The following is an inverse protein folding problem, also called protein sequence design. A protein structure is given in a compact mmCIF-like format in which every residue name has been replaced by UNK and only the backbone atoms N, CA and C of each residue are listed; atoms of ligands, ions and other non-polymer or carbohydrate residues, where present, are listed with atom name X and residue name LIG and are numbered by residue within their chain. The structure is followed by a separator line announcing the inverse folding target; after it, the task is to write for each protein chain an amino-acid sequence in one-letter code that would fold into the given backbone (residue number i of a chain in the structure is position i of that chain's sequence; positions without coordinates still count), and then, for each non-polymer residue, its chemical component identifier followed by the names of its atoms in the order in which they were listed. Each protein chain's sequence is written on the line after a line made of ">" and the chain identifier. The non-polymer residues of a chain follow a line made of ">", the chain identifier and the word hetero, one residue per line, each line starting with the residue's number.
data_IF_513634477112
#
_entry.id   IF_513634477112
#
_cell.length_a   1.000
_cell.length_b   1.000
_cell.length_c   1.000
_cell.angle_alpha   90.00
_cell.angle_beta   90.00
_cell.angle_gamma   90.00
#
_symmetry.space_group_name_H-M   'P 1'
#
loop_
_entity.id
_entity.type
_entity.pdbx_description
1 polymer ?
#
# COMPACT_ATOMS: atom_id res chain seq x y z
N UNK A 1 39.14 32.73 10.70
CA UNK A 1 38.29 31.83 10.15
C UNK A 1 38.39 30.41 10.61
N UNK A 2 37.92 30.07 12.02
CA UNK A 2 38.30 28.64 12.54
C UNK A 2 36.76 28.02 12.68
N UNK A 3 36.11 28.93 12.84
CA UNK A 3 34.18 28.75 12.87
C UNK A 3 33.68 28.03 11.85
N UNK A 4 34.05 28.48 10.36
CA UNK A 4 33.86 27.68 9.62
C UNK A 4 33.60 26.22 9.23
N UNK A 5 34.75 25.40 9.51
CA UNK A 5 35.14 24.12 9.03
C UNK A 5 34.63 23.29 10.38
N UNK A 6 34.91 23.97 11.68
CA UNK A 6 33.10 23.17 12.77
C UNK A 6 31.76 23.00 11.98
N UNK A 7 31.07 23.80 11.61
CA UNK A 7 29.93 24.12 10.86
C UNK A 7 29.87 23.23 9.72
N UNK A 8 31.19 23.08 9.09
CA UNK A 8 31.15 22.50 7.80
C UNK A 8 30.61 20.51 7.76
N UNK A 9 31.55 20.35 9.07
CA UNK A 9 31.93 19.29 9.78
C UNK A 9 30.27 18.70 10.49
N UNK A 10 29.48 19.67 10.84
CA UNK A 10 28.27 19.70 11.83
C UNK A 10 27.37 18.69 10.60
N UNK A 11 27.59 20.13 9.27
CA UNK A 11 26.33 19.88 8.09
C UNK A 11 26.84 18.54 7.59
N UNK A 12 27.58 18.32 7.56
CA UNK A 12 28.11 16.46 6.91
C UNK A 12 27.62 15.44 7.64
N UNK A 13 27.99 15.87 8.99
CA UNK A 13 27.27 14.70 10.17
C UNK A 13 25.72 14.50 10.05
N UNK A 14 25.10 15.96 9.84
CA UNK A 14 23.36 15.45 9.42
C UNK A 14 23.32 15.30 8.26
N UNK A 15 24.13 15.24 7.58
CA UNK A 15 23.56 14.82 5.97
C UNK A 15 24.24 13.07 5.98
N UNK A 16 24.68 12.82 6.48
CA UNK A 16 24.91 11.01 6.89
C UNK A 16 23.67 9.96 7.51
N UNK A 17 22.92 10.73 8.50
CA UNK A 17 21.69 9.96 8.92
C UNK A 17 20.60 10.22 8.02
N UNK A 18 20.69 10.11 6.78
CA UNK A 18 19.66 10.06 5.55
C UNK A 18 18.96 8.85 5.85
N UNK A 19 17.97 8.57 6.26
CA UNK A 19 17.40 6.94 6.28
C UNK A 19 17.77 5.93 5.47
N UNK A 20 17.89 5.41 5.40
CA UNK A 20 18.70 4.22 3.96
C UNK A 20 17.07 3.56 3.89
N UNK A 21 17.14 3.40 2.53
CA UNK A 21 15.92 2.69 2.09
C UNK A 21 16.59 0.84 2.72
N UNK A 22 15.35 0.09 2.97
CA UNK A 22 16.08 -1.02 3.37
C UNK A 22 14.70 -1.74 2.65
N UNK A 23 14.99 -2.95 1.90
CA UNK A 23 13.36 -3.82 1.57
C UNK A 23 12.70 -4.49 2.77
N UNK A 24 11.31 -4.55 2.32
CA UNK A 24 10.85 -5.68 3.67
C UNK A 24 10.79 -6.90 3.10
N UNK A 25 11.71 -7.72 3.70
CA UNK A 25 11.77 -9.18 2.98
C UNK A 25 10.51 -10.31 3.26
N UNK A 26 9.59 -10.31 2.10
CA UNK A 26 8.84 -11.08 1.74
C UNK A 26 9.03 -12.77 1.36
N UNK A 27 8.76 -13.38 2.40
CA UNK A 27 9.04 -14.56 2.20
C UNK A 27 8.68 -15.55 0.78
N UNK A 28 9.43 -16.26 0.50
CA UNK A 28 9.17 -17.11 -1.01
C UNK A 28 7.46 -18.14 -0.13
N UNK A 29 6.91 -18.38 -1.59
CA UNK A 29 5.34 -18.50 -1.33
C UNK A 29 4.29 -17.81 -0.66
N UNK A 30 4.87 -16.74 -0.33
CA UNK A 30 3.76 -15.78 0.52
C UNK A 30 2.36 -15.22 -0.31
N UNK A 31 1.36 -15.94 0.09
CA UNK A 31 -0.03 -15.95 -0.44
C UNK A 31 -0.25 -14.25 -0.42
N UNK A 32 -0.48 -13.28 -1.78
CA UNK A 32 -0.58 -12.12 -1.26
C UNK A 32 -1.98 -11.95 -1.59
N UNK A 33 -2.74 -10.79 -0.96
CA UNK A 33 -4.16 -10.74 -1.17
C UNK A 33 -4.13 -8.78 -1.43
N UNK A 34 -4.64 -8.96 -2.44
CA UNK A 34 -4.26 -6.84 -2.28
C UNK A 34 -6.06 -6.45 -2.64
N UNK A 35 -6.45 -5.70 -2.34
CA UNK A 35 -7.72 -5.22 -1.80
C UNK A 35 -7.56 -3.80 -1.99
N UNK A 36 -8.51 -3.08 -2.82
CA UNK A 36 -8.71 -1.59 -3.19
C UNK A 36 -9.96 -0.79 -2.97
N UNK A 37 -9.85 0.40 -2.76
CA UNK A 37 -11.43 0.81 -2.49
C UNK A 37 -11.47 1.92 -1.53
N UNK A 38 -12.83 2.01 -0.80
CA UNK A 38 -13.31 2.95 0.39
C UNK A 38 -12.41 2.81 1.51
N UNK A 39 -11.62 3.82 1.90
CA UNK A 39 -11.21 4.07 3.63
C UNK A 39 -12.17 3.94 4.67
N UNK A 40 -13.12 3.73 4.38
CA UNK A 40 -14.34 3.30 5.47
C UNK A 40 -13.67 2.01 6.86
N UNK A 41 -13.39 1.12 5.59
CA UNK A 41 -13.39 -0.43 6.56
C UNK A 41 -11.88 -0.71 6.70
N UNK A 42 -10.99 1.04 6.79
CA UNK A 42 -9.29 0.08 6.82
C UNK A 42 -9.06 0.13 8.39
N UNK A 43 -9.88 0.12 9.36
CA UNK A 43 -9.72 -0.38 11.03
C UNK A 43 -10.27 -1.57 11.17
N UNK A 44 -11.21 -1.85 10.41
CA UNK A 44 -11.66 -3.04 10.23
C UNK A 44 -10.92 -4.13 9.69
N UNK A 45 -10.42 -3.93 8.51
CA UNK A 45 -9.61 -5.05 7.59
C UNK A 45 -8.12 -4.93 8.69
N UNK A 46 -7.83 -3.61 9.11
CA UNK A 46 -6.56 -3.89 10.35
C UNK A 46 -6.05 -4.89 11.18
N UNK A 47 -7.56 -4.60 12.21
CA UNK A 47 -8.35 -5.64 13.25
C UNK A 47 -8.38 -6.93 12.57
N UNK A 48 -9.07 -7.42 11.22
CA UNK A 48 -9.16 -8.57 10.31
C UNK A 48 -7.65 -9.12 10.45
N UNK A 49 -6.71 -8.51 9.97
CA UNK A 49 -5.13 -8.77 9.76
C UNK A 49 -4.93 -9.08 11.07
N UNK A 50 -5.05 -8.73 11.65
CA UNK A 50 -4.03 -9.29 13.13
C UNK A 50 -5.12 -9.70 14.34
N UNK A 51 -6.19 -10.21 13.71
CA UNK A 51 -6.70 -11.78 14.01
C UNK A 51 -6.85 -12.84 13.54
N UNK A 52 -6.52 -13.06 12.34
CA UNK A 52 -6.17 -13.68 11.76
C UNK A 52 -4.78 -14.24 11.40
N UNK A 53 -3.89 -13.29 11.36
CA UNK A 53 -2.28 -13.79 11.48
C UNK A 53 -1.65 -13.62 12.69
N UNK A 54 -1.03 -14.28 12.77
CA UNK A 54 0.24 -14.48 13.82
C UNK A 54 1.57 -13.26 13.11
N UNK A 55 2.28 -13.17 13.94
CA UNK A 55 3.29 -12.10 13.73
C UNK A 55 3.97 -11.31 12.62
N UNK A 56 2.39 -10.42 12.98
CA UNK A 56 2.22 -9.46 12.13
C UNK A 56 3.19 -8.27 12.32
N UNK A 57 3.23 -8.30 10.89
CA UNK A 57 4.43 -6.55 10.64
C UNK A 57 3.42 -5.66 9.30
N UNK A 58 2.77 -4.44 10.44
CA UNK A 58 2.08 -3.69 9.64
C UNK A 58 3.35 -2.86 8.69
N UNK A 59 2.76 -2.31 7.83
CA UNK A 59 3.13 -1.77 6.46
C UNK A 59 2.84 -0.11 6.19
N UNK A 60 3.32 0.31 6.01
CA UNK A 60 2.26 1.98 5.45
C UNK A 60 3.14 2.47 3.95
N UNK A 61 2.17 2.82 3.50
CA UNK A 61 3.15 3.85 2.56
C UNK A 61 3.72 4.59 2.50
N UNK A 62 4.77 5.97 2.54
CA UNK A 62 5.40 7.02 2.41
C UNK A 62 4.02 8.03 1.72
N UNK A 63 2.97 7.97 1.07
CA UNK A 63 2.12 8.96 0.37
C UNK A 63 1.60 10.50 1.36
N UNK A 64 1.35 9.71 2.70
CA UNK A 64 0.64 10.56 3.72
C UNK A 64 1.65 10.85 4.30
N UNK A 65 1.66 12.20 5.54
CA UNK A 65 2.71 12.53 6.48
C UNK A 65 1.05 11.19 7.75
N UNK A 66 -0.27 11.90 7.46
CA UNK A 66 -0.73 11.85 8.65
C UNK A 66 -1.81 10.35 7.94
N UNK A 67 -2.39 10.40 7.11
CA UNK A 67 -2.80 9.32 6.95
C UNK A 67 -2.97 8.39 5.67
N UNK A 68 -1.95 6.99 6.30
CA UNK A 68 -1.37 6.11 4.93
C UNK A 68 -2.61 5.59 3.96
N UNK A 69 -2.44 6.19 2.40
CA UNK A 69 -3.40 5.84 1.75
C UNK A 69 -3.00 4.17 1.22
N UNK A 70 -2.01 3.69 1.33
CA UNK A 70 -1.81 2.08 1.62
C UNK A 70 -1.08 1.53 2.93
N UNK A 71 -1.81 0.61 2.80
CA UNK A 71 -1.79 -0.34 4.11
C UNK A 71 -1.20 -1.72 3.87
N UNK A 72 -0.77 -2.58 4.67
CA UNK A 72 -0.20 -3.70 4.17
C UNK A 72 -0.17 -4.27 5.18
N UNK A 73 -0.46 -5.93 5.98
CA UNK A 73 -0.26 -6.60 6.70
C UNK A 73 0.80 -8.23 6.14
N UNK A 74 1.77 -8.24 6.64
CA UNK A 74 2.34 -9.08 6.55
C UNK A 74 2.47 -10.40 7.62
N UNK A 75 2.09 -11.31 7.50
CA UNK A 75 2.34 -12.13 8.58
C UNK A 75 1.90 -14.27 8.14
N UNK A 76 1.48 -14.64 9.15
CA UNK A 76 1.38 -16.12 9.44
C UNK A 76 0.29 -16.27 9.50
N UNK A 77 -0.65 -17.54 8.55
CA UNK A 77 -2.19 -18.04 9.01
C UNK A 77 -1.92 -18.38 10.29
N UNK A 78 -3.31 -17.66 11.52
CA UNK A 78 -3.44 -18.26 12.39
C UNK A 78 -4.44 -19.78 12.44
N UNK A 79 -4.41 -20.39 13.32
CA UNK A 79 -5.05 -21.72 13.19
C UNK A 79 -6.49 -21.04 12.86
N UNK A 80 -7.25 -21.91 12.57
CA UNK A 80 -8.83 -21.66 12.11
C UNK A 80 -9.32 -21.11 10.93
N UNK A 81 -8.57 -20.69 10.22
CA UNK A 81 -8.58 -20.30 8.49
C UNK A 81 -9.06 -21.71 7.89
N UNK A 82 -9.98 -21.74 7.31
CA UNK A 82 -10.49 -22.80 6.70
C UNK A 82 -9.80 -22.88 5.28
N UNK A 83 -9.23 -24.21 4.71
CA UNK A 83 -8.36 -23.77 3.59
C UNK A 83 -7.22 -23.71 3.78
N UNK A 84 -6.62 -22.83 4.88
CA UNK A 84 -5.29 -22.19 4.63
C UNK A 84 -4.39 -22.90 5.97
N UNK A 85 -3.48 -23.27 5.80
CA UNK A 85 -2.32 -23.79 6.31
C UNK A 85 -1.90 -23.23 8.19
N UNK A 86 -1.63 -23.77 9.26
CA UNK A 86 -1.49 -22.70 10.36
C UNK A 86 0.45 -22.09 9.46
N UNK A 87 1.10 -21.05 9.80
CA UNK A 87 1.89 -20.80 9.08
C UNK A 87 2.45 -20.38 7.85
N UNK A 88 1.00 -20.62 6.92
CA UNK A 88 1.42 -20.35 5.53
C UNK A 88 1.95 -18.80 5.43
N UNK A 89 2.75 -17.67 4.97
CA UNK A 89 3.05 -16.61 5.10
C UNK A 89 1.96 -15.94 4.69
N UNK A 90 1.00 -14.88 4.67
CA UNK A 90 0.07 -14.41 4.18
C UNK A 90 0.97 -12.52 4.19
N UNK A 91 0.53 -12.17 2.91
CA UNK A 91 0.32 -10.42 2.77
C UNK A 91 -0.66 -10.08 2.20
N UNK A 92 -1.41 -9.19 3.45
CA UNK A 92 -2.66 -8.24 3.12
C UNK A 92 -1.96 -7.21 2.19
N UNK A 93 -3.08 -6.55 1.89
CA UNK A 93 -2.92 -4.97 1.06
C UNK A 93 -3.83 -4.48 1.22
N UNK A 94 -3.98 -3.54 1.39
CA UNK A 94 -5.00 -2.49 1.04
C UNK A 94 -4.67 -1.00 0.71
N UNK A 95 -5.44 -0.78 -0.29
CA UNK A 95 -5.02 0.60 -0.81
C UNK A 95 -6.36 1.51 -0.61
N UNK A 96 -6.33 2.68 -0.16
CA UNK A 96 -7.70 3.52 0.13
C UNK A 96 -7.88 4.46 -1.03
N UNK A 97 -6.55 5.32 -1.49
CA UNK A 97 -6.83 5.92 -2.40
C UNK A 97 -7.11 6.54 -3.60
N UNK A 98 -8.05 6.81 -4.07
CA UNK A 98 -9.53 7.28 -4.76
C UNK A 98 -10.37 6.48 -4.70
N UNK A 99 -10.66 5.90 -3.14
CA UNK A 99 -11.65 5.82 -2.94
C UNK A 99 -12.41 4.46 -3.55
N UNK A 100 -13.67 4.64 -3.42
CA UNK A 100 -14.88 3.63 -3.72
C UNK A 100 -14.65 3.16 -5.20
N UNK A 101 -14.60 3.98 -6.04
CA UNK A 101 -14.00 3.93 -7.72
C UNK A 101 -13.12 2.29 -7.88
N UNK A 102 -11.96 3.10 -7.07
CA UNK A 102 -10.66 2.17 -7.27
C UNK A 102 -11.05 0.90 -6.58
N UNK A 103 -12.40 0.44 -5.78
CA UNK A 103 -12.44 -0.69 -5.74
C UNK A 103 -13.55 -1.40 -6.18
N UNK A 104 -14.24 -1.23 -7.57
CA UNK A 104 -14.69 -1.68 -8.26
C UNK A 104 -14.44 -1.33 -9.56
N UNK A 105 -14.11 -0.24 -10.43
CA UNK A 105 -13.33 -0.79 -11.91
C UNK A 105 -12.08 -0.90 -12.15
N UNK A 106 -11.06 -1.03 -11.67
CA UNK A 106 -9.50 -2.25 -11.52
C UNK A 106 -10.41 -3.54 -11.38
N UNK A 107 -11.18 -3.78 -10.50
CA UNK A 107 -11.41 -5.12 -10.17
C UNK A 107 -12.34 -6.02 -11.40
N UNK A 108 -13.34 -4.64 -11.89
CA UNK A 108 -13.68 -4.63 -13.16
C UNK A 108 -12.93 -5.58 -14.43
N UNK A 109 -11.92 -3.96 -14.96
CA UNK A 109 -11.30 -4.49 -15.69
C UNK A 109 -9.94 -5.41 -15.66
N UNK A 110 -9.65 -5.72 -14.91
CA UNK A 110 -8.45 -6.62 -14.18
C UNK A 110 -7.26 -4.84 -14.54
N UNK A 111 -7.27 -3.96 -14.15
CA UNK A 111 -6.49 -2.72 -14.38
C UNK A 111 -5.18 -2.91 -13.38
N UNK A 112 -4.25 -2.70 -13.60
CA UNK A 112 -2.79 -2.86 -12.49
C UNK A 112 -2.94 -0.90 -11.71
N UNK A 113 -3.34 -1.19 -11.40
CA UNK A 113 -3.32 0.11 -10.25
C UNK A 113 -1.75 0.22 -9.13
N UNK A 114 -1.48 1.39 -8.86
CA UNK A 114 -0.58 1.34 -7.59
C UNK A 114 -0.35 0.62 -6.68
N UNK A 115 0.43 0.24 -5.89
CA UNK A 115 0.78 0.03 -4.37
C UNK A 115 1.62 0.04 -4.06
N UNK A 116 1.94 -0.65 -2.92
CA UNK A 116 3.63 -0.10 -1.92
C UNK A 116 4.55 -1.06 -2.92
N UNK A 117 5.85 0.01 -2.76
CA UNK A 117 6.92 -0.83 -3.28
C UNK A 117 7.60 -1.04 -1.83
N UNK A 118 7.59 -2.44 -1.55
CA UNK A 118 8.35 -3.44 -0.70
C UNK A 118 9.97 -3.14 -0.78
N UNK A 119 10.31 -3.10 -1.87
CA UNK A 119 12.12 -3.05 -2.09
C UNK A 119 12.23 -1.47 -1.36
N UNK A 120 11.60 -0.53 -1.44
CA UNK A 120 11.47 1.22 -0.96
C UNK A 120 11.03 1.16 -0.01
N UNK A 121 11.89 0.85 1.23
CA UNK A 121 11.14 1.20 2.44
C UNK A 121 11.77 1.97 3.79
N UNK A 122 11.45 2.48 4.68
CA UNK A 122 12.38 2.73 5.50
C UNK A 122 11.68 2.35 7.00
N UNK A 123 12.66 1.50 7.95
CA UNK A 123 12.20 1.29 9.42
C UNK A 123 11.60 2.29 9.98
N UNK A 124 10.40 2.47 10.74
CA UNK A 124 9.37 3.32 11.41
C UNK A 124 9.57 2.87 12.91
N UNK A 125 9.30 3.27 13.57
CA UNK A 125 8.95 3.38 15.21
C UNK A 125 6.67 3.27 15.18
N UNK A 126 6.88 2.54 15.85
CA UNK A 126 5.26 3.01 16.48
C UNK A 126 4.11 1.84 15.55
N UNK A 127 3.16 2.45 15.49
CA UNK A 127 1.64 1.30 14.69
C UNK A 127 2.47 0.52 13.55
N UNK A 128 3.25 1.34 12.74
CA UNK A 128 3.50 0.64 11.37
C UNK A 128 5.51 0.52 11.67
N UNK A 129 5.79 -0.76 11.35
CA UNK A 129 7.50 -0.94 11.52
C UNK A 129 8.01 -0.68 10.44
N UNK A 130 7.50 -0.34 9.12
CA UNK A 130 7.89 -0.03 7.97
C UNK A 130 6.98 1.23 7.23
N UNK A 131 7.80 2.11 6.81
CA UNK A 131 6.79 2.90 5.39
C UNK A 131 7.83 3.06 3.87
N UNK A 132 7.03 2.82 3.45
CA UNK A 132 7.25 2.77 2.31
C UNK A 132 6.80 3.53 0.82
N UNK A 133 8.03 3.35 -0.27
CA UNK A 133 7.25 4.38 -1.38
C UNK A 133 6.17 3.55 -1.81
N UNK A 134 5.54 3.90 -3.20
CA UNK A 134 4.19 3.52 -3.80
C UNK A 134 5.16 2.90 -5.12
N UNK A 135 4.48 2.01 -6.08
CA UNK A 135 5.13 1.76 -7.16
C UNK A 135 4.04 1.39 -7.84
N UNK A 136 3.84 1.48 -9.34
CA UNK A 136 2.94 1.37 -10.18
C UNK A 136 2.55 2.58 -10.92
N UNK A 137 1.34 2.52 -11.98
CA UNK A 137 0.74 3.55 -12.24
C UNK A 137 -0.93 3.49 -12.76
N UNK A 138 -1.80 4.15 -12.07
CA UNK A 138 -2.86 4.07 -12.06
C UNK A 138 -3.54 4.43 -13.87
N UNK A 139 -4.96 3.75 -13.61
CA UNK A 139 -5.73 3.79 -15.15
C UNK A 139 -5.90 5.79 -15.23
N UNK A 140 -5.71 6.14 -16.39
CA UNK A 140 -6.13 7.70 -16.79
C UNK A 140 -4.18 8.29 -16.67
N UNK A 141 -3.47 7.76 -16.40
CA UNK A 141 -2.00 8.22 -16.29
C UNK A 141 -1.41 7.81 -17.27
N UNK A 142 -0.45 8.62 -17.94
CA UNK A 142 0.50 8.01 -19.11
C UNK A 142 1.31 7.04 -18.40
N UNK A 143 1.49 6.00 -19.51
CA UNK A 143 2.12 4.79 -18.96
C UNK A 143 1.48 3.72 -18.76
N UNK A 144 0.18 3.88 -18.19
CA UNK A 144 -0.57 2.84 -16.85
C UNK A 144 -1.15 1.45 -18.04
N UNK A 145 -0.91 1.73 -19.79
CA UNK A 145 -1.10 0.36 -20.30
C UNK A 145 1.10 -0.17 -20.83
N UNK A 146 1.20 0.00 -20.10
CA UNK A 146 2.75 -0.16 -20.47
C UNK A 146 2.66 -1.69 -19.56
N UNK A 147 3.10 -2.38 -20.52
CA UNK A 147 3.68 -3.54 -19.77
C UNK A 147 5.04 -3.68 -19.01
N UNK A 148 5.75 -2.49 -18.84
CA UNK A 148 6.21 -2.46 -17.62
C UNK A 148 5.43 -1.44 -16.39
N UNK A 149 4.05 -1.29 -16.26
CA UNK A 149 3.16 -1.08 -15.36
C UNK A 149 4.10 -2.53 -13.94
N UNK A 150 4.24 -1.53 -12.90
CA UNK A 150 4.67 -2.57 -11.58
C UNK A 150 3.48 -2.60 -10.60
N UNK A 151 2.69 -1.79 -10.99
CA UNK A 151 1.24 -2.00 -10.78
C UNK A 151 0.93 -3.49 -10.21
N UNK A 152 -0.57 -3.92 -9.37
CA UNK A 152 -1.22 -4.81 -9.03
C UNK A 152 -2.39 -4.69 -9.44
N UNK A 153 -2.89 -5.77 -9.89
CA UNK A 153 -4.38 -6.28 -10.23
C UNK A 153 -4.91 -6.29 -8.69
N UNK A 154 -6.08 -5.48 -8.21
CA UNK A 154 -6.83 -6.41 -6.94
C UNK A 154 -7.25 -7.25 -7.53
N UNK A 155 -7.01 -8.11 -6.51
CA UNK A 155 -8.14 -9.50 -5.87
C UNK A 155 -9.68 -9.22 -6.00
N UNK A 156 -9.54 -8.17 -4.93
CA UNK A 156 -11.10 -7.55 -4.78
C UNK A 156 -11.31 -5.84 -4.41
N UNK A 157 -12.27 -5.96 -4.22
CA UNK A 157 -12.47 -4.23 -3.94
C UNK A 157 -13.61 -3.68 -2.75
N UNK A 158 -14.00 -2.43 -2.85
CA UNK A 158 -14.59 -2.61 -1.63
C UNK A 158 -15.41 -0.92 -1.99
N UNK A 159 -16.50 -1.17 -1.68
CA UNK A 159 -16.95 0.43 -2.41
C UNK A 159 -18.06 0.59 -1.30
N UNK A 160 -18.26 2.13 -0.75
CA UNK A 160 -19.25 2.55 0.28
C UNK A 160 -20.22 3.12 -0.57
N UNK A 161 -20.30 3.60 -2.25
CA UNK A 161 -20.65 4.38 -2.90
C UNK A 161 -21.41 3.27 -3.90
N UNK A 162 -22.74 3.05 -4.34
CA UNK A 162 -23.33 2.25 -5.03
C UNK A 162 -22.90 3.11 -6.18
N UNK A 163 -22.09 1.74 -7.25
CA UNK A 163 -21.69 2.04 -8.29
C UNK A 163 -22.42 3.46 -9.38
N UNK A 164 -23.83 2.88 -9.60
CA UNK A 164 -24.64 2.88 -10.35
C UNK A 164 -24.43 5.00 -10.44
N UNK A 165 -24.06 5.62 -9.11
CA UNK A 165 -23.72 6.99 -8.42
C UNK A 165 -22.53 7.39 -8.73
N UNK A 166 -21.69 6.55 -9.76
CA UNK A 166 -20.02 7.46 -10.32
C UNK A 166 -20.52 8.33 -11.08
N UNK A 167 -20.11 9.53 -10.99
CA UNK A 167 -20.06 11.02 -12.23
C UNK A 167 -19.31 11.91 -11.70
N UNK A 168 -19.00 11.54 -13.22
CA UNK A 168 -17.97 12.77 -13.45
C UNK A 168 -18.16 14.55 -12.80
N UNK A 169 -17.11 15.30 -12.47
CA UNK A 169 -16.22 14.77 -12.48
C UNK A 169 -15.97 14.18 -10.65
N UNK A 170 -16.25 13.67 -9.82
CA UNK A 170 -16.68 13.66 -8.35
C UNK A 170 -16.11 12.37 -8.00
N UNK A 171 -16.39 11.43 -8.40
CA UNK A 171 -16.55 10.57 -8.05
C UNK A 171 -16.24 8.80 -9.28
N UNK A 172 -15.35 9.33 -10.26
CA UNK A 172 -14.72 8.61 -11.24
C UNK A 172 -13.32 8.48 -11.05
N UNK A 173 -13.27 7.58 -12.20
CA UNK A 173 -11.38 7.32 -12.25
C UNK A 173 -10.84 8.31 -13.26
N UNK A 174 -9.71 9.17 -13.25
CA UNK A 174 -9.26 9.94 -13.87
C UNK A 174 -9.59 9.79 -15.82
N UNK A 175 -9.62 10.40 -15.92
CA UNK A 175 -10.18 10.01 -17.92
C UNK A 175 -11.10 8.98 -17.84
N UNK A 176 -12.13 8.46 -17.21
CA UNK A 176 -13.52 7.55 -17.14
C UNK A 176 -14.33 8.19 -17.19
N UNK A 177 -15.35 8.40 -17.84
CA UNK A 177 -16.95 8.61 -18.18
C UNK A 177 -17.87 7.74 -16.25
N UNK A 178 -18.29 8.49 -16.01
CA UNK A 178 -19.71 8.44 -15.46
C UNK A 178 -19.78 6.36 -15.74
N UNK A 179 -20.05 5.60 -14.44
CA UNK A 179 -20.51 4.24 -14.87
C UNK A 179 -21.77 3.86 -15.46
#
# INVERSE_FOLDING_TARGET
>A
MKFTKIAVACGLALAALSAQAVPVTIPAGTQVVFLSGASAPDNFLADLATSMLTNVTAIRSSDSATTPLHRAFLGQAAAGIPGVAVGTPILFIKRSQGGSVFGVDPVARAARIQTIDFNNCTATTGAFAFSCATTGIDPGIAGHESASNTGLVPDFGISDVEPALFAEPFNTENGQPAL
#
